data_IF_249791831073
#
_entry.id   IF_249791831073
#
_cell.length_a   1.000
_cell.length_b   1.000
_cell.length_c   1.000
_cell.angle_alpha   90.00
_cell.angle_beta   90.00
_cell.angle_gamma   90.00
#
_symmetry.space_group_name_H-M   'P 1'
#
loop_
_entity.id
_entity.type
_entity.pdbx_description
1 polymer ?
#
# COMPACT_ATOMS: atom_id res chain seq x y z
N UNK A 1 16.50 11.15 -0.79
CA UNK A 1 16.58 12.85 -0.95
C UNK A 1 17.24 13.79 -0.04
N UNK A 2 16.36 13.91 0.75
CA UNK A 2 17.23 15.25 1.59
C UNK A 2 18.09 15.24 1.97
N UNK A 3 18.92 14.37 2.47
CA UNK A 3 20.73 14.27 2.62
C UNK A 3 21.57 14.07 1.26
N UNK A 4 21.13 13.57 0.50
CA UNK A 4 21.85 13.94 -0.79
C UNK A 4 21.97 15.19 -1.66
N UNK A 5 20.74 15.99 -1.38
CA UNK A 5 20.47 17.19 -1.83
C UNK A 5 20.95 18.44 -0.78
N UNK A 6 21.27 18.03 0.30
CA UNK A 6 22.03 18.75 1.32
C UNK A 6 23.42 19.39 1.05
N UNK A 7 24.28 18.72 0.15
CA UNK A 7 25.81 19.12 -0.64
C UNK A 7 26.48 18.25 -1.07
N UNK A 8 27.53 18.74 -1.79
CA UNK A 8 28.47 18.05 -2.16
C UNK A 8 29.48 17.66 -1.49
N UNK A 9 30.16 16.34 -1.04
CA UNK A 9 31.36 16.09 -0.09
C UNK A 9 31.32 15.07 0.50
N UNK A 10 32.07 14.77 1.56
CA UNK A 10 32.53 13.71 2.27
C UNK A 10 31.20 13.21 3.30
N UNK A 11 30.38 14.45 3.64
CA UNK A 11 29.50 14.48 4.54
C UNK A 11 28.06 13.93 3.73
N UNK A 12 27.82 14.28 2.65
CA UNK A 12 26.50 14.04 2.18
C UNK A 12 26.61 12.49 0.88
N UNK A 13 25.78 11.96 1.27
CA UNK A 13 25.42 10.78 0.41
C UNK A 13 25.85 10.70 -1.21
N UNK A 14 26.32 10.16 -1.93
CA UNK A 14 26.80 10.27 -3.27
C UNK A 14 25.48 9.95 -4.25
N UNK A 15 24.64 8.80 -3.93
CA UNK A 15 23.45 8.27 -4.36
C UNK A 15 22.16 8.10 -3.31
N UNK A 16 21.44 8.13 -3.80
CA UNK A 16 20.03 7.89 -3.17
C UNK A 16 19.10 6.86 -3.81
N UNK A 17 17.99 6.05 -3.23
CA UNK A 17 16.83 5.76 -4.15
C UNK A 17 15.54 6.50 -3.83
N UNK A 18 14.78 6.63 -4.23
CA UNK A 18 13.39 6.20 -4.34
C UNK A 18 12.26 5.69 -4.79
N UNK A 19 11.39 5.02 -4.42
CA UNK A 19 10.13 4.55 -5.32
C UNK A 19 9.16 5.50 -5.89
N UNK A 20 9.85 6.54 -6.44
CA UNK A 20 9.33 7.69 -7.18
C UNK A 20 10.09 8.57 -8.33
N UNK A 21 9.70 9.00 -8.76
CA UNK A 21 10.93 10.15 -9.64
C UNK A 21 10.85 11.45 -9.06
N UNK A 22 12.22 11.53 -9.16
CA UNK A 22 12.26 13.37 -8.62
C UNK A 22 11.82 14.30 -9.09
N UNK A 23 11.26 15.27 -7.83
CA UNK A 23 10.57 15.93 -8.09
C UNK A 23 10.86 17.81 -8.41
N UNK A 24 10.18 18.33 -9.12
CA UNK A 24 11.01 19.72 -9.11
C UNK A 24 11.37 20.17 -8.64
N UNK A 25 10.93 20.73 -7.63
CA UNK A 25 11.04 21.60 -6.09
C UNK A 25 11.89 20.69 -5.43
N UNK A 26 12.57 19.18 -5.54
CA UNK A 26 13.86 18.64 -5.16
C UNK A 26 14.54 18.79 -5.54
N UNK A 27 14.38 19.16 -7.02
CA UNK A 27 16.01 19.24 -8.24
C UNK A 27 16.17 20.82 -7.68
N UNK A 28 15.36 21.49 -7.26
CA UNK A 28 15.45 22.89 -7.05
C UNK A 28 16.13 23.30 -5.61
N UNK A 29 15.99 22.34 -5.35
CA UNK A 29 16.91 22.21 -3.66
C UNK A 29 18.38 21.53 -3.79
N UNK A 30 18.22 20.65 -4.58
CA UNK A 30 19.46 20.01 -5.16
C UNK A 30 20.23 21.12 -5.31
N UNK A 31 19.82 21.81 -6.16
CA UNK A 31 20.33 22.93 -7.21
C UNK A 31 21.02 24.17 -6.33
N UNK A 32 19.97 24.52 -5.44
CA UNK A 32 20.61 25.85 -4.73
C UNK A 32 21.23 24.83 -3.28
N UNK A 33 21.60 23.98 -3.37
CA UNK A 33 22.56 23.02 -2.55
C UNK A 33 23.63 23.00 -3.13
N UNK A 34 24.42 23.31 -4.42
CA UNK A 34 24.99 22.94 -5.63
C UNK A 34 25.63 21.59 -5.73
N UNK A 35 24.42 20.70 -6.02
CA UNK A 35 24.20 19.55 -6.41
C UNK A 35 23.82 20.11 -7.61
N UNK A 36 24.34 20.18 -8.75
CA UNK A 36 23.67 20.67 -10.17
C UNK A 36 23.63 19.49 -11.07
N UNK A 37 24.25 18.49 -10.92
CA UNK A 37 24.60 17.36 -12.01
C UNK A 37 23.53 15.84 -11.76
N UNK A 38 22.40 15.92 -11.26
CA UNK A 38 21.65 14.69 -11.03
C UNK A 38 21.36 13.71 -11.85
N UNK A 39 21.31 12.59 -12.00
CA UNK A 39 21.32 11.56 -13.09
C UNK A 39 20.47 10.65 -12.65
N UNK A 40 18.81 10.24 -12.84
CA UNK A 40 18.13 9.87 -12.13
C UNK A 40 18.24 8.36 -13.36
N UNK A 41 18.14 7.25 -12.71
CA UNK A 41 18.24 5.89 -13.11
C UNK A 41 17.10 5.17 -12.65
N UNK A 42 16.31 4.48 -13.66
CA UNK A 42 15.01 3.64 -13.20
C UNK A 42 15.42 1.99 -13.03
N UNK A 43 15.64 1.54 -11.94
CA UNK A 43 16.06 0.58 -11.50
C UNK A 43 14.71 -0.45 -11.74
N UNK A 44 13.68 -0.34 -11.66
CA UNK A 44 12.69 -1.15 -11.50
C UNK A 44 11.18 -0.35 -11.68
N UNK A 45 10.14 -1.68 -11.50
CA UNK A 45 8.84 -0.96 -11.07
C UNK A 45 8.46 -2.12 -9.93
N UNK A 46 7.67 -1.54 -9.24
CA UNK A 46 7.25 -1.96 -8.20
C UNK A 46 5.98 -2.80 -8.38
N UNK A 47 5.23 -3.87 -8.10
CA UNK A 47 4.35 -4.50 -8.61
C UNK A 47 3.32 -5.23 -7.03
N UNK A 48 2.41 -4.81 -6.23
CA UNK A 48 2.08 -6.17 -6.01
C UNK A 48 0.72 -7.25 -6.32
N UNK A 49 1.05 -8.47 -6.26
CA UNK A 49 -0.52 -9.22 -6.76
C UNK A 49 -1.06 -9.78 -5.58
N UNK A 50 -2.14 -9.52 -6.02
CA UNK A 50 -3.26 -10.38 -4.47
C UNK A 50 -3.70 -11.84 -5.39
N UNK A 51 -3.19 -12.86 -4.69
CA UNK A 51 -3.32 -13.96 -5.29
C UNK A 51 -4.68 -14.45 -4.40
N UNK A 52 -5.12 -15.93 -5.44
CA UNK A 52 -6.01 -16.63 -4.99
C UNK A 52 -6.05 -18.30 -5.48
N UNK A 53 -6.41 -19.20 -4.45
CA UNK A 53 -6.40 -20.73 -4.70
C UNK A 53 -7.05 -20.64 -6.30
N UNK A 54 -6.22 -21.09 -7.22
CA UNK A 54 -6.96 -21.66 -8.89
C UNK A 54 -8.10 -22.52 -8.20
N UNK A 55 -8.40 -22.83 -7.47
CA UNK A 55 -9.51 -23.64 -7.02
C UNK A 55 -11.17 -22.84 -6.69
N UNK A 56 -10.26 -21.85 -6.53
CA UNK A 56 -11.48 -20.62 -6.30
C UNK A 56 -12.27 -20.17 -7.38
N UNK A 57 -13.08 -19.89 -7.07
CA UNK A 57 -13.68 -18.53 -8.67
C UNK A 57 -12.92 -17.53 -8.34
N UNK A 58 -12.42 -16.82 -9.74
CA UNK A 58 -11.29 -15.78 -9.44
C UNK A 58 -11.95 -14.30 -9.56
N UNK A 59 -11.68 -13.57 -8.72
CA UNK A 59 -12.58 -12.42 -7.84
C UNK A 59 -11.51 -11.50 -8.94
N UNK A 60 -12.13 -10.48 -9.47
CA UNK A 60 -11.77 -9.26 -10.03
C UNK A 60 -12.60 -8.13 -9.57
N UNK A 61 -10.91 -7.84 -8.37
CA UNK A 61 -11.06 -6.74 -7.53
C UNK A 61 -10.64 -5.53 -8.19
N UNK A 62 -11.66 -4.11 -7.28
CA UNK A 62 -10.92 -2.98 -7.53
C UNK A 62 -10.25 -2.85 -6.45
N UNK A 63 -9.68 -0.93 -6.46
CA UNK A 63 -8.52 -1.06 -5.68
C UNK A 63 -8.99 -0.84 -4.47
N UNK A 64 -10.60 0.10 -4.51
CA UNK A 64 -11.67 0.47 -3.61
C UNK A 64 -12.39 -0.16 -2.72
N UNK A 65 -12.38 -1.63 -3.87
CA UNK A 65 -13.25 -3.00 -2.77
C UNK A 65 -12.31 -3.35 -2.05
N UNK A 66 -10.95 -3.53 -2.36
CA UNK A 66 -9.95 -3.92 -1.92
C UNK A 66 -8.83 -3.35 -0.10
N UNK A 67 -9.86 -1.66 -0.44
CA UNK A 67 -9.61 -0.58 0.74
C UNK A 67 -10.96 -1.06 1.57
N UNK A 68 -11.80 -0.90 0.95
CA UNK A 68 -12.83 -1.27 1.45
C UNK A 68 -12.78 -1.77 2.83
N UNK A 69 -12.34 -3.72 1.92
CA UNK A 69 -12.46 -4.72 2.53
C UNK A 69 -10.72 -4.62 3.92
N UNK A 70 -9.89 -3.51 3.37
CA UNK A 70 -9.08 -3.98 4.62
C UNK A 70 -8.59 -2.79 5.44
N UNK A 71 -9.30 -1.64 5.16
CA UNK A 71 -8.97 -0.31 5.43
C UNK A 71 -9.59 -0.80 7.38
N UNK A 72 -8.89 -0.06 8.58
CA UNK A 72 -9.12 0.06 9.74
C UNK A 72 -10.67 0.65 10.24
N UNK A 73 -10.74 2.10 9.24
CA UNK A 73 -12.22 2.25 9.38
C UNK A 73 -12.48 3.00 7.64
N UNK A 74 -13.34 2.58 7.64
CA UNK A 74 -14.48 3.03 6.32
C UNK A 74 -15.58 4.18 6.72
N UNK A 75 -15.83 4.68 5.55
CA UNK A 75 -16.84 5.95 5.44
C UNK A 75 -18.21 5.10 5.69
N UNK A 76 -18.99 5.40 6.41
CA UNK A 76 -20.53 5.53 6.96
C UNK A 76 -21.19 6.24 6.99
N UNK A 77 -22.42 6.86 6.09
CA UNK A 77 -22.97 8.02 6.31
C UNK A 77 -22.21 9.37 6.51
N UNK A 78 -21.09 9.61 5.77
CA UNK A 78 -20.64 10.95 5.66
C UNK A 78 -19.28 10.72 7.16
N UNK A 79 -19.04 9.64 7.59
CA UNK A 79 -18.25 9.35 9.22
C UNK A 79 -17.12 8.16 8.85
N UNK A 80 -15.98 8.29 9.22
CA UNK A 80 -15.24 7.17 9.28
C UNK A 80 -15.77 6.45 10.61
N UNK A 81 -15.84 5.04 10.69
CA UNK A 81 -16.08 4.42 11.87
C UNK A 81 -15.27 2.77 11.57
N UNK A 82 -15.33 1.89 12.84
CA UNK A 82 -14.57 0.86 12.13
C UNK A 82 -15.16 -0.13 11.29
N UNK A 83 -13.93 -0.87 10.30
CA UNK A 83 -14.44 -1.42 9.02
C UNK A 83 -15.75 -2.90 9.83
N UNK A 84 -16.70 -2.39 9.43
CA UNK A 84 -18.31 -3.20 9.74
C UNK A 84 -18.13 -4.52 8.99
N UNK A 85 -17.51 -4.19 7.52
CA UNK A 85 -17.94 -5.56 6.43
C UNK A 85 -17.00 -6.79 6.95
N UNK A 86 -17.86 -7.74 6.52
CA UNK A 86 -16.98 -9.00 7.19
C UNK A 86 -17.16 -10.42 5.87
N UNK A 87 -18.34 -10.27 5.23
CA UNK A 87 -18.21 -10.85 3.62
C UNK A 87 -17.73 -9.90 2.57
N UNK A 88 -16.91 -9.99 1.13
CA UNK A 88 -17.02 -9.88 0.24
C UNK A 88 -18.32 -9.24 -0.37
N UNK A 89 -18.91 -9.43 -0.26
CA UNK A 89 -20.51 -9.04 -0.76
C UNK A 89 -21.08 -8.01 0.03
N UNK A 90 -20.84 -7.90 1.50
CA UNK A 90 -21.33 -6.47 1.98
C UNK A 90 -20.76 -5.26 1.42
N UNK A 91 -19.11 -5.15 0.66
CA UNK A 91 -19.06 -4.18 -0.20
C UNK A 91 -19.79 -3.97 -1.32
N UNK A 92 -20.25 -5.19 -1.92
CA UNK A 92 -20.42 -5.00 -3.97
C UNK A 92 -20.89 -6.36 -3.71
N UNK A 93 -22.42 -6.38 -4.12
CA UNK A 93 -23.16 -7.38 -4.19
C UNK A 93 -22.79 -8.12 -5.46
N UNK A 94 -21.71 -7.73 -6.48
CA UNK A 94 -21.21 -8.63 -7.28
C UNK A 94 -20.14 -9.30 -7.08
N UNK A 95 -19.48 -9.75 -6.03
CA UNK A 95 -18.51 -10.07 -5.38
C UNK A 95 -19.21 -11.21 -4.51
N UNK A 96 -18.38 -12.50 -4.27
CA UNK A 96 -18.55 -13.76 -3.25
C UNK A 96 -19.00 -13.39 -2.32
N UNK A 97 -20.02 -14.29 -1.92
CA UNK A 97 -20.21 -14.15 -0.21
C UNK A 97 -19.22 -15.04 0.44
N UNK A 98 -18.55 -14.33 0.66
CA UNK A 98 -17.06 -15.27 1.07
C UNK A 98 -16.43 -14.38 2.41
N UNK A 99 -16.37 -14.96 3.54
CA UNK A 99 -15.65 -14.17 4.90
C UNK A 99 -14.66 -13.29 4.31
N UNK A 100 -14.34 -12.14 4.46
CA UNK A 100 -13.03 -11.69 4.05
C UNK A 100 -11.71 -11.92 4.50
N UNK A 101 -10.84 -12.72 4.23
CA UNK A 101 -9.47 -13.24 4.96
C UNK A 101 -8.16 -12.75 3.96
N UNK A 102 -7.54 -11.90 4.16
CA UNK A 102 -6.39 -11.37 3.47
C UNK A 102 -5.07 -12.21 4.20
N UNK A 103 -4.39 -12.84 3.98
CA UNK A 103 -2.80 -13.06 4.22
C UNK A 103 -2.04 -11.73 3.64
N UNK A 104 -1.23 -11.07 4.69
CA UNK A 104 -0.31 -10.03 4.05
C UNK A 104 1.04 -10.02 4.73
N UNK A 105 1.71 -9.71 4.49
CA UNK A 105 3.02 -8.80 5.07
C UNK A 105 2.56 -8.00 6.48
N UNK A 106 4.07 -8.45 7.44
CA UNK A 106 3.59 -7.65 9.00
C UNK A 106 4.10 -6.57 8.94
N UNK A 107 3.70 -5.49 9.56
CA UNK A 107 3.99 -4.26 9.52
C UNK A 107 5.53 -3.84 9.68
N UNK A 108 6.51 -4.49 9.49
CA UNK A 108 7.71 -4.63 9.32
C UNK A 108 8.16 -4.89 7.75
N UNK A 109 7.34 -5.04 7.14
CA UNK A 109 7.82 -5.56 5.70
C UNK A 109 7.47 -4.51 5.01
N UNK A 110 8.68 -4.19 3.69
CA UNK A 110 8.71 -3.57 2.54
C UNK A 110 7.85 -3.94 1.64
N UNK A 111 6.73 -5.14 1.35
CA UNK A 111 5.90 -5.39 0.83
C UNK A 111 4.89 -4.96 1.55
N UNK A 112 4.50 -4.72 2.64
CA UNK A 112 2.98 -4.16 3.41
C UNK A 112 3.70 -2.39 2.94
N UNK A 113 4.68 -2.22 3.00
CA UNK A 113 4.82 -0.63 2.49
C UNK A 113 4.34 -0.33 1.43
N UNK A 114 4.48 -1.29 0.39
CA UNK A 114 4.52 -1.25 -1.14
C UNK A 114 2.69 -1.18 -1.35
N UNK A 115 2.17 -2.04 -0.28
CA UNK A 115 0.49 -1.84 -0.21
C UNK A 115 -0.14 -1.01 0.06
N UNK A 116 0.31 -0.70 0.87
CA UNK A 116 0.09 0.75 1.64
C UNK A 116 -0.06 2.25 0.45
N UNK A 117 1.27 2.11 -0.02
CA UNK A 117 1.10 3.33 -1.04
C UNK A 117 0.38 2.71 -2.55
N UNK A 118 0.69 2.12 -2.69
CA UNK A 118 0.43 1.66 -4.32
C UNK A 118 -1.40 1.58 -3.96
N UNK A 119 -1.76 0.95 -3.28
CA UNK A 119 -3.33 0.33 -3.23
C UNK A 119 -3.86 1.38 -1.85
N UNK A 120 -3.79 1.39 -0.73
CA UNK A 120 -4.36 1.78 0.49
C UNK A 120 -4.46 3.29 0.14
N UNK A 121 -3.45 4.58 -0.36
CA UNK A 121 -3.62 5.53 -0.21
C UNK A 121 -4.07 6.01 -1.47
N UNK A 122 -3.76 5.57 -2.36
CA UNK A 122 -4.09 5.48 -4.08
C UNK A 122 -5.86 5.31 -3.97
N UNK A 123 -6.27 4.19 -3.23
CA UNK A 123 -8.05 4.01 -3.04
C UNK A 123 -8.72 5.05 -2.42
N UNK A 124 -8.22 5.58 -1.12
CA UNK A 124 -8.45 6.58 -0.35
C UNK A 124 -8.36 8.09 -1.05
N UNK A 125 -8.00 8.08 -1.70
CA UNK A 125 -7.96 9.70 -2.42
C UNK A 125 -9.41 9.77 -2.80
N UNK A 126 -10.04 8.63 -3.05
CA UNK A 126 -11.57 8.65 -3.79
C UNK A 126 -12.52 8.70 -2.35
N UNK A 127 -12.24 8.68 -1.33
CA UNK A 127 -13.10 8.89 -0.06
C UNK A 127 -12.89 10.38 0.52
N UNK A 128 -14.04 11.36 0.31
CA UNK A 128 -13.57 12.59 0.51
C UNK A 128 -13.48 12.83 2.52
N UNK A 129 -14.32 11.55 3.18
CA UNK A 129 -13.66 11.20 4.81
C UNK A 129 -12.45 11.24 5.06
N UNK A 130 -11.57 10.66 4.37
CA UNK A 130 -9.82 10.98 4.78
C UNK A 130 -9.72 11.71 4.31
N UNK A 131 -9.91 12.96 3.99
CA UNK A 131 -9.32 14.13 3.07
C UNK A 131 -8.52 15.02 4.54
N UNK A 132 -7.22 15.02 4.27
CA UNK A 132 -5.70 15.46 5.30
C UNK A 132 -5.59 14.42 6.00
N UNK A 133 -6.11 12.91 6.50
CA UNK A 133 -5.99 11.75 7.15
C UNK A 133 -4.91 11.00 6.67
N UNK A 134 -4.00 11.34 6.04
CA UNK A 134 -3.06 10.15 5.75
C UNK A 134 -2.99 9.43 6.65
N UNK A 135 -2.49 8.84 7.89
CA UNK A 135 -2.48 7.76 8.84
C UNK A 135 -4.37 6.93 8.85
N UNK A 136 -4.96 7.40 8.63
CA UNK A 136 -6.47 6.73 8.58
C UNK A 136 -6.45 6.01 7.14
N UNK A 137 -5.73 6.83 5.99
CA UNK A 137 -5.68 5.79 4.47
C UNK A 137 -4.90 4.91 4.83
N UNK A 138 -3.70 4.75 5.79
CA UNK A 138 -2.38 3.99 5.96
C UNK A 138 -2.80 2.71 6.80
N UNK A 139 -4.20 3.07 7.71
CA UNK A 139 -4.52 2.01 8.76
C UNK A 139 -5.25 0.85 8.06
N UNK A 140 -5.10 -0.47 8.29
CA UNK A 140 -5.25 -1.66 8.20
C UNK A 140 -6.05 -1.76 9.32
N UNK A 141 -6.94 -2.81 8.95
CA UNK A 141 -7.87 -3.93 10.15
C UNK A 141 -6.76 -4.57 10.80
N UNK A 142 -7.15 -4.58 12.14
CA UNK A 142 -6.77 -5.94 12.92
C UNK A 142 -7.48 -6.61 13.73
N UNK A 143 -8.77 -7.12 12.93
CA UNK A 143 -9.83 -7.48 13.85
C UNK A 143 -10.17 -9.26 12.98
N UNK A 144 -8.59 -9.58 12.55
CA UNK A 144 -8.55 -10.63 11.91
C UNK A 144 -8.89 -11.07 10.13
N UNK A 145 -9.57 -10.01 9.76
CA UNK A 145 -10.29 -10.16 7.88
C UNK A 145 -8.31 -10.14 7.37
N UNK A 146 -7.71 -9.22 7.94
CA UNK A 146 -6.45 -9.16 7.75
C UNK A 146 -5.28 -10.15 9.04
N UNK A 147 -5.10 -10.85 8.22
CA UNK A 147 -3.59 -12.17 9.13
C UNK A 147 -2.43 -11.53 8.36
N UNK A 148 -1.59 -11.32 9.73
CA UNK A 148 -0.28 -11.13 9.41
C UNK A 148 -0.02 -12.47 9.21
N UNK A 149 0.97 -12.50 8.17
CA UNK A 149 1.94 -13.76 7.58
C UNK A 149 3.00 -13.22 7.26
N UNK A 150 4.52 -14.16 7.61
CA UNK A 150 5.24 -14.01 7.66
C UNK A 150 5.76 -14.40 6.09
N UNK A 151 7.56 -13.69 5.81
CA UNK A 151 7.96 -14.03 4.29
C UNK A 151 8.07 -15.27 3.54
N UNK A 152 7.46 -16.34 4.42
CA UNK A 152 8.18 -17.46 3.76
C UNK A 152 7.17 -18.45 2.49
N UNK A 153 7.19 -17.94 1.16
CA UNK A 153 6.44 -18.64 0.39
C UNK A 153 5.77 -19.58 -0.04
N UNK A 154 6.47 -20.84 0.72
CA UNK A 154 5.66 -22.08 0.75
C UNK A 154 4.79 -21.94 1.64
N UNK A 155 4.75 -21.12 2.90
CA UNK A 155 3.54 -21.44 4.13
C UNK A 155 2.60 -20.48 3.14
N UNK A 156 3.35 -19.46 2.72
CA UNK A 156 1.96 -18.38 2.32
C UNK A 156 1.15 -19.51 1.17
N UNK A 157 1.72 -20.37 0.33
CA UNK A 157 0.78 -21.06 -0.95
C UNK A 157 0.14 -22.42 -0.24
N UNK A 158 0.81 -23.12 1.18
CA UNK A 158 0.37 -23.77 1.99
C UNK A 158 -1.30 -23.17 2.19
N UNK A 159 -1.56 -22.02 3.26
CA UNK A 159 -2.23 -21.44 3.96
C UNK A 159 -3.68 -21.15 2.03
N UNK A 160 -2.82 -20.41 1.72
CA UNK A 160 -3.81 -20.50 0.52
C UNK A 160 -4.46 -21.62 0.01
N UNK A 161 -3.93 -22.80 0.10
CA UNK A 161 -4.68 -23.83 -0.23
C UNK A 161 -5.47 -24.79 0.70
N UNK A 162 -5.46 -24.10 2.19
CA UNK A 162 -5.86 -24.51 2.84
C UNK A 162 -7.57 -23.90 3.35
N UNK A 163 -7.54 -22.82 3.33
CA UNK A 163 -8.25 -21.56 3.47
C UNK A 163 -8.90 -21.68 2.00
#
# INVERSE_FOLDING_TARGET
LKLFCAGVGTQHPDITNASRAIKSSEIERCASNGVEKITEIKIGYDGIVLANSNEAPRSELTREQIFLALAKEVPQNGKLVPNPYKHWSDIDKSLSNKEIEVLGPPPTSGTRDAFVELVMEEACENFPEYEGNGDACAAVREDGAYVEAGENDNLIVQKLQAN
#
